data_IF_302916018516
#
_entry.id   IF_302916018516
#
_cell.length_a   1.000
_cell.length_b   1.000
_cell.length_c   1.000
_cell.angle_alpha   90.00
_cell.angle_beta   90.00
_cell.angle_gamma   90.00
#
_symmetry.space_group_name_H-M   'P 1'
#
loop_
_entity.id
_entity.type
_entity.pdbx_description
1 polymer ?
#
# COMPACT_ATOMS: atom_id res chain seq x y z
N UNK A 1 19.02 -10.92 17.30
CA UNK A 1 17.71 -10.48 16.36
C UNK A 1 18.18 -10.66 15.32
N UNK A 2 17.07 -11.95 14.83
CA UNK A 2 17.25 -12.55 13.58
C UNK A 2 16.82 -11.65 12.71
N UNK A 3 17.74 -11.28 11.59
CA UNK A 3 17.83 -10.10 10.55
C UNK A 3 17.04 -11.37 9.10
N UNK A 4 15.56 -10.96 9.38
CA UNK A 4 15.08 -11.67 8.06
C UNK A 4 14.94 -10.64 6.68
N UNK A 5 14.67 -11.72 5.66
CA UNK A 5 15.15 -11.01 4.56
C UNK A 5 14.20 -9.78 4.18
N UNK A 6 13.37 -9.14 5.09
CA UNK A 6 12.37 -8.46 5.02
C UNK A 6 12.68 -7.31 5.90
N UNK A 7 14.18 -7.55 6.57
CA UNK A 7 14.82 -6.24 7.54
C UNK A 7 13.83 -5.76 8.63
N UNK A 8 13.65 -4.51 9.13
CA UNK A 8 12.67 -4.38 9.75
C UNK A 8 11.53 -3.92 9.52
N UNK A 9 10.59 -4.22 8.01
CA UNK A 9 9.57 -4.58 7.87
C UNK A 9 8.74 -5.18 8.15
N UNK A 10 7.49 -4.59 8.93
CA UNK A 10 6.18 -5.43 9.75
C UNK A 10 5.17 -4.70 9.23
N UNK A 11 4.06 -5.83 9.07
CA UNK A 11 2.68 -5.44 9.04
C UNK A 11 2.15 -4.60 10.50
N UNK A 12 1.55 -3.51 10.51
CA UNK A 12 0.78 -3.30 11.79
C UNK A 12 -0.34 -3.51 11.72
N UNK A 13 -1.14 -3.43 10.23
CA UNK A 13 -2.70 -3.15 10.67
C UNK A 13 -2.91 -4.44 9.54
N UNK A 14 -4.51 -4.55 9.37
CA UNK A 14 -4.87 -5.41 8.41
C UNK A 14 -5.88 -4.72 7.54
N UNK A 15 -6.53 -4.71 5.98
CA UNK A 15 -7.36 -4.60 5.63
C UNK A 15 -8.68 -3.68 6.74
N UNK A 16 -9.20 -4.71 7.84
CA UNK A 16 -10.38 -4.96 8.47
C UNK A 16 -10.12 -3.98 9.57
N UNK A 17 -8.77 -3.29 10.14
CA UNK A 17 -8.50 -2.69 11.29
C UNK A 17 -8.33 -1.04 11.20
N UNK A 18 -8.34 -0.93 9.46
CA UNK A 18 -8.05 0.81 9.17
C UNK A 18 -9.46 1.30 8.97
N UNK A 19 -9.69 2.25 9.65
CA UNK A 19 -11.46 2.98 9.56
C UNK A 19 -10.64 4.15 9.70
N UNK A 20 -12.35 5.22 9.46
CA UNK A 20 -12.27 6.37 9.48
C UNK A 20 -11.67 7.08 10.44
N UNK A 21 -11.18 6.69 11.56
CA UNK A 21 -10.77 7.38 13.17
C UNK A 21 -9.64 7.28 12.92
N UNK A 22 -8.32 6.32 11.99
CA UNK A 22 -7.36 6.45 11.90
C UNK A 22 -7.04 7.30 10.92
N UNK A 23 -7.71 8.42 10.61
CA UNK A 23 -6.95 9.55 9.00
C UNK A 23 -5.14 10.33 9.70
N UNK A 24 -4.61 10.33 9.08
CA UNK A 24 -3.72 10.39 9.00
C UNK A 24 -2.42 9.71 9.62
N UNK A 25 -2.99 8.35 10.28
CA UNK A 25 -1.89 7.73 10.85
C UNK A 25 -1.15 6.89 10.04
N UNK A 26 0.00 6.63 10.56
CA UNK A 26 1.21 5.95 9.38
C UNK A 26 1.31 4.53 9.99
N UNK A 27 0.35 3.82 8.84
CA UNK A 27 0.32 2.39 8.67
C UNK A 27 0.93 1.80 7.65
N UNK A 28 1.50 0.11 7.59
CA UNK A 28 2.33 -0.74 7.11
C UNK A 28 1.04 -1.81 6.90
N UNK A 29 0.84 -2.19 5.85
CA UNK A 29 0.18 -2.87 5.27
C UNK A 29 0.65 -3.98 4.05
N UNK A 30 0.31 -5.46 4.46
CA UNK A 30 1.45 -6.45 3.34
C UNK A 30 -0.01 -6.65 2.81
N UNK A 31 0.01 -7.58 1.18
CA UNK A 31 -0.94 -8.10 0.84
C UNK A 31 -0.40 -8.50 -0.36
N UNK A 32 -1.08 -9.22 -1.49
CA UNK A 32 -0.82 -9.03 -3.32
C UNK A 32 -1.63 -7.93 -3.48
N UNK A 33 -1.60 -7.56 -5.08
CA UNK A 33 -1.91 -6.83 -5.53
C UNK A 33 -2.69 -7.10 -6.53
N UNK A 34 -4.45 -6.77 -6.20
CA UNK A 34 -5.45 -7.37 -7.14
C UNK A 34 -5.32 -6.75 -8.33
N UNK A 35 -5.56 -5.33 -8.48
CA UNK A 35 -5.76 -4.30 -9.86
C UNK A 35 -4.73 -3.25 -10.00
N UNK A 36 -4.21 -2.79 -10.43
CA UNK A 36 -3.51 -1.11 -10.58
C UNK A 36 -4.19 -0.28 -11.53
N UNK A 37 -3.95 0.57 -11.64
CA UNK A 37 -5.10 1.49 -12.74
C UNK A 37 -4.16 2.95 -12.38
N UNK A 38 -3.58 3.72 -13.41
CA UNK A 38 -2.61 4.60 -13.50
C UNK A 38 -3.40 5.17 -14.60
N UNK A 39 -3.29 6.58 -13.91
CA UNK A 39 -3.60 7.79 -15.12
C UNK A 39 -2.61 9.07 -14.86
N UNK A 40 -1.48 9.22 -15.71
CA UNK A 40 -0.47 10.16 -15.48
C UNK A 40 -0.28 10.48 -14.19
N UNK A 41 -0.82 11.96 -13.69
CA UNK A 41 -0.07 11.97 -12.33
C UNK A 41 -0.76 11.16 -11.03
N UNK A 42 -1.78 10.31 -11.11
CA UNK A 42 -2.12 9.51 -9.66
C UNK A 42 -2.06 8.10 -10.14
N UNK A 43 -1.94 7.16 -9.32
CA UNK A 43 -2.20 5.75 -9.32
C UNK A 43 -2.77 5.13 -8.93
N UNK A 44 -3.96 4.20 -8.62
CA UNK A 44 -4.84 3.22 -8.00
C UNK A 44 -3.84 2.37 -7.82
N UNK A 45 -3.81 1.10 -6.58
CA UNK A 45 -3.69 -0.31 -6.27
C UNK A 45 -4.84 -0.21 -5.63
N UNK A 46 -5.62 -1.63 -6.24
CA UNK A 46 -6.31 -2.55 -5.31
C UNK A 46 -4.95 -3.45 -4.51
N UNK A 47 -4.76 -3.90 -3.23
CA UNK A 47 -4.19 -4.65 -2.80
C UNK A 47 -5.77 -5.65 -1.56
N UNK A 48 -5.12 -7.01 -2.15
CA UNK A 48 -5.92 -8.16 -1.17
C UNK A 48 -4.98 -8.44 0.30
N UNK A 49 -5.43 -8.24 1.31
CA UNK A 49 -5.00 -8.97 2.84
C UNK A 49 -5.87 -10.74 2.74
N UNK A 50 -5.64 -11.24 3.95
CA UNK A 50 -6.09 -12.15 4.92
C UNK A 50 -7.66 -11.69 4.99
N UNK A 51 -7.68 -11.22 5.41
CA UNK A 51 -9.12 -10.18 6.26
C UNK A 51 -10.08 -9.27 5.03
N UNK A 52 -9.70 -9.00 3.57
CA UNK A 52 -10.23 -7.67 2.96
C UNK A 52 -9.40 -7.58 1.93
N UNK A 53 -9.42 -6.58 1.21
CA UNK A 53 -9.40 -5.24 0.21
C UNK A 53 -9.05 -4.24 0.43
N UNK A 54 -8.19 -3.53 0.34
CA UNK A 54 -7.35 -2.22 0.16
C UNK A 54 -7.22 -1.20 -0.14
N UNK A 55 -7.34 -0.12 -0.66
CA UNK A 55 -7.14 1.04 -1.98
C UNK A 55 -6.54 1.63 -1.57
N UNK A 56 -5.13 1.25 -2.38
CA UNK A 56 -3.53 2.21 -2.51
C UNK A 56 -3.58 4.32 -3.22
N UNK A 57 -3.56 5.10 -2.93
CA UNK A 57 -3.51 6.04 -3.89
C UNK A 57 -1.84 6.71 -3.67
N UNK A 58 -1.85 6.82 -4.82
CA UNK A 58 -0.47 7.77 -4.97
C UNK A 58 -0.36 8.27 -5.82
N UNK A 59 -0.50 9.84 -5.22
CA UNK A 59 -0.98 11.15 -5.97
C UNK A 59 0.95 11.99 -6.38
N UNK A 60 0.91 12.40 -7.38
CA UNK A 60 2.09 13.41 -7.20
C UNK A 60 1.64 14.64 -6.64
N UNK A 61 2.99 15.10 -5.70
CA UNK A 61 2.69 16.05 -4.62
C UNK A 61 2.52 15.08 -3.40
N UNK A 62 2.07 14.35 -3.75
CA UNK A 62 1.84 13.75 -1.95
C UNK A 62 3.10 12.24 -1.80
N UNK A 63 3.56 11.59 -2.79
CA UNK A 63 4.47 10.83 -2.75
C UNK A 63 5.83 10.92 -3.85
N UNK A 64 6.65 10.57 -3.90
CA UNK A 64 7.86 10.65 -4.92
C UNK A 64 7.35 9.81 -5.91
N UNK A 65 7.79 10.66 -7.12
CA UNK A 65 7.26 9.95 -8.53
C UNK A 65 7.74 8.71 -8.86
N UNK A 66 8.94 8.23 -8.27
CA UNK A 66 9.06 6.91 -8.53
C UNK A 66 8.22 6.33 -7.46
N UNK A 67 7.89 6.40 -6.29
CA UNK A 67 6.83 5.67 -6.11
C UNK A 67 5.59 4.95 -6.76
N UNK A 68 5.07 6.09 -7.15
CA UNK A 68 3.60 5.98 -8.42
C UNK A 68 4.15 5.31 -9.81
N UNK A 69 5.60 5.53 -10.15
CA UNK A 69 5.65 4.74 -11.34
C UNK A 69 6.08 3.24 -10.68
N UNK A 70 6.48 3.24 -9.45
CA UNK A 70 6.93 1.77 -9.11
C UNK A 70 5.37 1.04 -8.98
N UNK A 71 4.24 1.79 -8.58
CA UNK A 71 3.31 1.30 -8.28
C UNK A 71 2.25 0.84 -9.86
N UNK A 72 2.86 1.43 -10.18
CA UNK A 72 2.55 1.77 -11.71
C UNK A 72 2.70 0.32 -12.69
N UNK A 73 3.88 0.12 -12.49
CA UNK A 73 4.77 -1.23 -12.56
C UNK A 73 3.96 -2.17 -12.14
N UNK A 74 3.77 -2.63 -11.14
CA UNK A 74 3.15 -3.83 -10.49
C UNK A 74 2.14 -4.93 -11.55
N UNK A 75 2.58 -5.61 -11.44
CA UNK A 75 1.21 -7.07 -12.10
C UNK A 75 0.36 -7.77 -11.01
N UNK A 76 -0.69 -7.67 -10.85
CA UNK A 76 -1.83 -8.57 -10.65
C UNK A 76 -0.85 -9.62 -9.51
N UNK A 77 -1.15 -10.26 -8.54
CA UNK A 77 -0.92 -11.06 -7.60
C UNK A 77 0.72 -10.47 -7.18
N UNK A 78 1.40 -9.83 -7.51
CA UNK A 78 2.24 -9.20 -6.87
C UNK A 78 2.64 -9.25 -5.38
N UNK A 79 3.33 -9.44 -4.72
CA UNK A 79 3.00 -9.74 -3.06
C UNK A 79 4.18 -8.14 -2.68
N UNK A 80 3.32 -7.55 -2.23
CA UNK A 80 4.49 -6.45 -1.33
C UNK A 80 3.82 -5.88 -0.52
N UNK A 81 4.67 -4.63 0.00
CA UNK A 81 4.52 -4.48 1.21
C UNK A 81 4.32 -2.74 1.27
N UNK A 82 3.35 -1.93 1.92
CA UNK A 82 3.23 -0.38 1.61
C UNK A 82 2.92 0.36 3.27
N UNK A 83 3.46 1.22 3.11
CA UNK A 83 3.54 2.29 4.21
C UNK A 83 2.77 3.49 3.49
N UNK A 84 2.22 3.76 4.64
CA UNK A 84 1.48 5.28 4.15
C UNK A 84 0.59 5.96 5.05
N UNK A 85 0.06 6.97 4.62
CA UNK A 85 -0.85 7.57 5.88
C UNK A 85 -2.11 7.05 5.62
N UNK A 86 -3.44 6.78 6.55
CA UNK A 86 -4.72 6.32 6.27
C UNK A 86 -5.46 7.56 5.86
N UNK A 87 -5.86 7.97 4.37
CA UNK A 87 -6.97 8.65 4.48
C UNK A 87 -8.46 8.34 4.42
N UNK A 88 -9.45 9.36 5.21
CA UNK A 88 -11.09 8.69 5.23
C UNK A 88 -11.51 9.77 4.23
#
# INVERSE_FOLDING_TARGET
MIETELGTLRRSHYSNEINSSMDGTLVTVMGWVLTIRGHGNISFGTIRDKNGDLSIVAKKGDCPDEIREKISSLKAHSSIAVTGNVKA
#
